data_IF_674721910750
#
_entry.id   IF_674721910750
#
_cell.length_a   1.000
_cell.length_b   1.000
_cell.length_c   1.000
_cell.angle_alpha   90.00
_cell.angle_beta   90.00
_cell.angle_gamma   90.00
#
_symmetry.space_group_name_H-M   'P 1'
#
loop_
_entity.id
_entity.type
_entity.pdbx_description
1 polymer ?
#
# COMPACT_ATOMS: atom_id res chain seq x y z
N UNK A 1 -8.56 -0.19 -1.15
CA UNK A 1 -9.82 -0.83 -1.77
C UNK A 1 -9.22 -2.12 -2.21
N UNK A 2 -10.61 -2.69 -3.07
CA UNK A 2 -10.22 -4.29 -3.63
C UNK A 2 -11.38 -4.33 -4.63
N UNK A 3 -10.91 -4.06 -6.28
CA UNK A 3 -11.56 -4.38 -7.27
C UNK A 3 -11.50 -6.10 -7.46
N UNK A 4 -12.98 -6.26 -8.10
CA UNK A 4 -12.73 -8.02 -8.12
C UNK A 4 -14.50 -7.88 -9.00
N UNK A 5 -14.33 -8.76 -10.28
CA UNK A 5 -14.77 -9.09 -10.99
C UNK A 5 -14.89 -10.38 -12.16
N UNK A 6 -15.28 -10.56 -13.15
CA UNK A 6 -15.17 -11.23 -13.95
C UNK A 6 -15.66 -10.33 -15.59
N UNK A 7 -14.60 -10.23 -16.39
CA UNK A 7 -14.47 -10.19 -17.73
C UNK A 7 -15.64 -10.07 -18.53
N UNK A 8 -16.45 -11.41 -18.27
CA UNK A 8 -17.63 -11.74 -19.35
C UNK A 8 -19.03 -10.98 -18.62
N UNK A 9 -18.85 -10.59 -17.37
CA UNK A 9 -20.01 -9.69 -16.97
C UNK A 9 -20.07 -8.50 -17.49
N UNK A 10 -19.39 -7.73 -18.11
CA UNK A 10 -19.19 -6.75 -18.96
C UNK A 10 -19.79 -6.52 -20.44
N UNK A 11 -19.62 -7.23 -20.86
CA UNK A 11 -20.30 -7.99 -22.60
C UNK A 11 -21.41 -8.34 -21.82
N UNK A 12 -22.13 -9.66 -20.94
CA UNK A 12 -23.52 -9.82 -20.45
C UNK A 12 -24.30 -8.82 -20.52
N UNK A 13 -23.96 -7.85 -19.70
CA UNK A 13 -25.23 -6.71 -18.90
C UNK A 13 -24.70 -4.94 -19.97
N UNK A 14 -23.65 -5.26 -21.21
CA UNK A 14 -23.67 -3.90 -21.83
C UNK A 14 -23.10 -3.13 -21.28
N UNK A 15 -22.36 -3.48 -20.44
CA UNK A 15 -21.70 -1.97 -19.57
C UNK A 15 -20.13 -1.65 -18.97
N UNK A 16 -19.21 -2.22 -20.02
CA UNK A 16 -17.68 -1.67 -20.23
C UNK A 16 -17.46 -0.50 -19.90
N UNK A 17 -18.57 0.47 -19.97
CA UNK A 17 -18.03 1.94 -19.58
C UNK A 17 -18.35 2.31 -17.78
N UNK A 18 -18.33 1.00 -17.09
CA UNK A 18 -18.08 0.73 -15.57
C UNK A 18 -16.78 0.99 -15.51
N UNK A 19 -15.91 0.02 -15.84
CA UNK A 19 -14.50 -0.06 -15.60
C UNK A 19 -13.53 0.82 -16.36
N UNK A 20 -14.29 1.51 -17.32
CA UNK A 20 -12.88 2.29 -18.41
C UNK A 20 -13.82 3.46 -17.06
N UNK A 21 -14.60 4.10 -16.66
CA UNK A 21 -14.92 5.08 -15.91
C UNK A 21 -13.86 5.33 -14.78
N UNK A 22 -13.97 3.89 -14.34
CA UNK A 22 -13.45 4.36 -12.89
C UNK A 22 -11.56 3.90 -13.07
N UNK A 23 -11.22 3.40 -14.01
CA UNK A 23 -10.06 3.54 -14.24
C UNK A 23 -9.37 4.93 -14.86
N UNK A 24 -10.05 5.59 -15.48
CA UNK A 24 -9.87 7.04 -15.92
C UNK A 24 -9.92 7.76 -15.01
N UNK A 25 -10.82 7.36 -13.45
CA UNK A 25 -11.19 8.13 -12.05
C UNK A 25 -9.92 7.86 -11.20
N UNK A 26 -9.75 6.82 -11.13
CA UNK A 26 -8.35 6.37 -9.89
C UNK A 26 -7.44 5.93 -10.83
N UNK A 27 -6.77 6.37 -11.90
CA UNK A 27 -5.42 6.25 -12.91
C UNK A 27 -4.60 7.31 -12.42
N UNK A 28 -3.16 7.49 -12.79
CA UNK A 28 -2.40 7.75 -12.74
C UNK A 28 -2.31 9.58 -11.46
N UNK A 29 -2.71 8.63 -10.28
CA UNK A 29 -2.64 9.21 -8.98
C UNK A 29 -1.37 9.23 -8.05
N UNK A 30 -0.64 9.69 -8.13
CA UNK A 30 0.52 9.78 -7.12
C UNK A 30 0.16 9.73 -5.47
N UNK A 31 -1.05 9.94 -5.27
CA UNK A 31 -1.03 9.61 -3.86
C UNK A 31 -2.32 8.39 -3.85
N UNK A 32 -2.15 7.08 -4.81
CA UNK A 32 -2.38 5.66 -4.43
C UNK A 32 -1.43 4.87 -5.41
N UNK A 33 -1.63 3.88 -4.24
CA UNK A 33 -0.66 2.61 -4.33
C UNK A 33 -1.70 1.68 -4.99
N UNK A 34 -1.40 1.35 -6.43
CA UNK A 34 -1.99 0.38 -7.32
C UNK A 34 -1.16 -0.50 -6.69
N UNK A 35 -1.39 -1.67 -6.41
CA UNK A 35 -0.72 -2.97 -5.81
C UNK A 35 -1.65 -4.30 -6.29
N UNK A 36 -0.71 -5.35 -6.55
CA UNK A 36 -1.90 -6.71 -7.07
C UNK A 36 -1.20 -7.38 -5.25
N UNK A 37 -1.96 -8.47 -5.57
CA UNK A 37 -2.66 -9.04 -3.90
C UNK A 37 -0.77 -9.31 -3.15
N UNK A 38 -0.27 -9.93 -3.98
CA UNK A 38 1.17 -10.27 -3.52
C UNK A 38 2.31 -9.26 -3.36
N UNK A 39 1.73 -8.08 -3.91
CA UNK A 39 2.50 -6.54 -3.04
C UNK A 39 1.86 -6.25 -1.92
N UNK A 40 0.62 -6.22 -1.53
CA UNK A 40 -0.26 -6.28 -0.21
C UNK A 40 0.51 -7.44 0.71
N UNK A 41 0.72 -8.95 0.33
CA UNK A 41 1.30 -9.58 1.46
C UNK A 41 2.59 -9.15 1.52
N UNK A 42 3.75 -9.03 0.56
CA UNK A 42 5.19 -9.14 0.99
C UNK A 42 5.24 -7.69 1.83
N UNK A 43 3.95 -6.58 1.29
CA UNK A 43 4.24 -5.26 2.48
C UNK A 43 3.82 -5.56 3.91
N UNK A 44 2.78 -6.27 4.27
CA UNK A 44 2.34 -6.72 5.75
C UNK A 44 3.18 -7.43 6.27
N UNK A 45 3.69 -8.16 5.32
CA UNK A 45 5.29 -9.14 5.96
C UNK A 45 6.39 -8.18 6.39
N UNK A 46 6.61 -7.37 5.86
CA UNK A 46 7.72 -5.75 5.57
C UNK A 46 7.39 -5.35 7.24
N UNK A 47 6.45 -5.08 6.57
CA UNK A 47 5.77 -4.04 8.48
C UNK A 47 5.91 -4.83 9.75
N UNK A 48 5.38 -6.10 9.72
CA UNK A 48 5.78 -6.95 10.91
C UNK A 48 7.08 -7.39 11.34
N UNK A 49 8.46 -6.87 10.25
CA UNK A 49 9.55 -7.04 10.45
C UNK A 49 10.34 -6.00 11.20
N UNK A 50 9.31 -4.79 11.20
CA UNK A 50 10.06 -3.50 11.57
C UNK A 50 10.42 -3.75 13.22
N UNK A 51 11.52 -3.13 13.13
CA UNK A 51 12.11 -3.05 14.76
C UNK A 51 12.23 -2.16 15.56
N UNK A 52 11.56 -1.91 16.63
CA UNK A 52 11.98 -1.08 17.21
C UNK A 52 12.67 -0.52 18.50
N UNK A 53 12.97 0.40 18.91
CA UNK A 53 13.83 0.91 20.18
C UNK A 53 13.28 0.39 21.21
N UNK A 54 13.99 -0.07 22.22
CA UNK A 54 13.29 0.20 23.77
C UNK A 54 12.94 1.06 24.01
N UNK A 55 12.84 2.51 24.25
CA UNK A 55 13.10 3.66 24.29
C UNK A 55 11.78 4.30 23.15
N UNK A 56 11.69 3.79 22.41
CA UNK A 56 10.26 3.87 20.99
C UNK A 56 10.98 5.11 19.98
N UNK A 57 11.98 5.59 20.29
CA UNK A 57 12.38 6.96 19.78
C UNK A 57 13.03 6.90 18.24
N UNK A 58 13.11 5.21 17.65
CA UNK A 58 13.28 5.08 16.69
C UNK A 58 13.28 3.70 16.07
N UNK A 59 13.21 3.68 14.82
CA UNK A 59 12.67 2.14 14.02
C UNK A 59 13.15 1.76 13.31
N UNK A 60 14.06 0.26 12.97
CA UNK A 60 14.76 0.07 11.84
C UNK A 60 14.02 -0.78 10.78
N UNK A 61 14.06 -0.54 9.61
CA UNK A 61 13.27 -1.53 8.87
C UNK A 61 14.73 -2.38 8.18
N UNK A 62 14.50 -3.69 8.20
CA UNK A 62 15.83 -4.77 7.83
C UNK A 62 14.96 -5.19 6.53
N UNK A 63 13.74 -4.65 5.75
CA UNK A 63 13.19 -4.96 4.46
C UNK A 63 13.77 -4.19 3.72
N UNK A 64 14.08 -4.29 2.57
CA UNK A 64 14.67 -3.90 1.34
C UNK A 64 13.17 -2.10 0.35
N UNK A 65 12.18 -2.98 0.89
CA UNK A 65 11.38 -1.84 0.72
C UNK A 65 11.17 -0.98 1.83
N UNK A 66 10.73 0.49 1.57
CA UNK A 66 10.09 1.31 2.42
C UNK A 66 8.71 0.60 2.97
N UNK A 67 8.23 1.05 4.04
CA UNK A 67 7.34 0.88 5.03
C UNK A 67 6.92 2.20 5.65
N UNK A 68 5.74 2.55 5.34
CA UNK A 68 5.01 3.79 6.26
C UNK A 68 4.01 3.04 7.50
N UNK A 69 4.47 3.92 8.52
CA UNK A 69 4.00 4.25 9.71
C UNK A 69 3.47 5.27 10.58
N UNK A 70 1.99 4.89 11.03
CA UNK A 70 1.15 6.05 11.79
C UNK A 70 1.64 6.35 12.72
N UNK A 71 2.21 7.05 13.64
CA UNK A 71 2.84 7.74 14.33
C UNK A 71 1.75 8.76 15.69
N UNK A 72 1.09 8.03 16.66
CA UNK A 72 0.36 8.59 17.47
C UNK A 72 -0.95 9.36 16.77
N UNK A 73 -1.35 8.39 15.50
CA UNK A 73 -2.26 8.48 14.86
C UNK A 73 -2.67 10.01 13.65
N UNK A 74 -1.62 10.61 14.02
CA UNK A 74 -1.09 12.14 13.24
C UNK A 74 -0.38 12.39 12.06
N UNK A 75 1.13 11.42 12.26
CA UNK A 75 1.72 11.82 11.49
C UNK A 75 2.33 10.40 10.61
N UNK A 76 2.21 10.40 9.70
CA UNK A 76 2.86 9.45 8.67
C UNK A 76 4.70 9.34 8.46
N UNK A 77 5.18 8.54 8.64
CA UNK A 77 6.59 8.83 8.50
C UNK A 77 6.81 7.25 7.71
N UNK A 78 7.71 7.87 6.43
CA UNK A 78 8.50 6.22 5.59
C UNK A 78 9.62 5.91 6.52
N UNK A 79 9.63 4.57 6.33
CA UNK A 79 10.66 4.14 7.15
C UNK A 79 11.67 3.14 5.72
N UNK A 80 12.24 4.03 5.08
CA UNK A 80 13.17 3.36 3.85
C UNK A 80 13.82 2.06 4.64
N UNK A 81 13.51 1.09 2.94
CA UNK A 81 14.48 -0.33 3.41
C UNK A 81 15.69 -0.23 3.49
N UNK A 82 16.36 -0.72 4.91
CA UNK A 82 17.38 -1.30 5.51
C UNK A 82 17.68 0.38 6.40
N UNK A 83 17.26 1.00 6.70
CA UNK A 83 17.22 2.60 7.33
C UNK A 83 16.85 2.43 8.58
N UNK A 84 17.45 3.21 9.62
CA UNK A 84 16.98 3.56 10.82
C UNK A 84 16.53 5.07 10.96
N UNK A 85 14.94 5.35 11.14
CA UNK A 85 14.69 6.54 11.54
C UNK A 85 14.11 6.86 12.90
N UNK A 86 14.21 8.28 13.07
CA UNK A 86 13.53 8.42 14.46
C UNK A 86 12.39 9.19 14.08
N UNK A 87 11.44 8.08 15.04
CA UNK A 87 9.96 8.80 15.21
C UNK A 87 9.46 9.99 16.01
#
# INVERSE_FOLDING_TARGET
MYVWGHSFEFDRNDNWSVIEEFSEMIGHRDDIWYATNIEIVDYNEAFDRLQMFADNEYIYNPSACSVWVAVNNKHIVEIPGGETVKL
#
